data_IF_492980175345
#
_entry.id   IF_492980175345
#
_cell.length_a   1.000
_cell.length_b   1.000
_cell.length_c   1.000
_cell.angle_alpha   90.00
_cell.angle_beta   90.00
_cell.angle_gamma   90.00
#
_symmetry.space_group_name_H-M   'P 1'
#
loop_
_entity.id
_entity.type
_entity.pdbx_description
1 polymer ?
#
# COMPACT_ATOMS: atom_id res chain seq x y z
N UNK A 1 -7.85 10.50 62.73
CA UNK A 1 -8.10 11.37 60.70
C UNK A 1 -7.36 10.95 59.75
N UNK A 2 -5.64 11.27 59.70
CA UNK A 2 -4.68 11.12 59.11
C UNK A 2 -4.30 9.74 58.26
N UNK A 3 -4.08 8.84 58.95
CA UNK A 3 -4.84 6.99 58.77
C UNK A 3 -5.11 6.71 57.87
N UNK A 4 -6.54 7.17 58.10
CA UNK A 4 -7.62 6.37 57.41
C UNK A 4 -7.65 7.52 55.63
N UNK A 5 -7.11 9.10 55.90
CA UNK A 5 -7.35 9.54 54.79
C UNK A 5 -6.55 9.09 53.68
N UNK A 6 -5.11 8.67 54.32
CA UNK A 6 -4.05 7.43 53.59
C UNK A 6 -4.29 6.43 52.77
N UNK A 7 -5.46 5.71 53.28
CA UNK A 7 -5.95 4.40 52.77
C UNK A 7 -6.81 4.48 52.11
N UNK A 8 -7.53 5.98 51.99
CA UNK A 8 -8.94 6.19 51.46
C UNK A 8 -8.23 6.44 49.48
N UNK A 9 -7.55 7.41 50.44
CA UNK A 9 -5.93 7.75 48.48
C UNK A 9 -5.57 6.48 48.32
N UNK A 10 -4.67 5.72 49.04
CA UNK A 10 -4.42 4.45 48.28
C UNK A 10 -5.67 3.47 47.56
N UNK A 11 -6.47 3.33 47.91
CA UNK A 11 -7.58 2.48 47.50
C UNK A 11 -8.04 3.31 46.08
N UNK A 12 -7.95 4.72 46.19
CA UNK A 12 -9.03 5.32 44.98
C UNK A 12 -7.50 5.08 44.11
N UNK A 13 -6.36 5.46 44.34
CA UNK A 13 -5.18 4.98 43.24
C UNK A 13 -4.96 4.34 42.37
N UNK A 14 -5.50 2.46 43.65
CA UNK A 14 -5.38 1.24 42.84
C UNK A 14 -6.64 1.24 42.26
N UNK A 15 -8.37 1.99 42.42
CA UNK A 15 -9.33 2.07 41.43
C UNK A 15 -9.09 2.62 39.99
N UNK A 16 -8.30 3.96 40.08
CA UNK A 16 -7.94 4.94 38.84
C UNK A 16 -6.82 3.80 38.09
N UNK A 17 -5.67 3.16 38.49
CA UNK A 17 -4.80 2.58 37.99
C UNK A 17 -5.20 0.98 37.09
N UNK A 18 -6.46 0.58 37.70
CA UNK A 18 -7.12 -0.34 37.41
C UNK A 18 -7.66 -0.41 36.09
N UNK A 19 -8.94 0.86 36.28
CA UNK A 19 -9.28 1.63 35.15
C UNK A 19 -8.79 2.00 34.12
N UNK A 20 -7.37 2.31 34.33
CA UNK A 20 -6.35 3.06 32.92
C UNK A 20 -5.97 1.67 32.20
N UNK A 21 -5.08 0.83 33.34
CA UNK A 21 -5.11 -0.79 32.92
C UNK A 21 -5.92 -1.37 31.81
N UNK A 22 -7.32 -1.83 31.99
CA UNK A 22 -8.17 -2.17 31.73
C UNK A 22 -8.57 -0.96 30.25
N UNK A 23 -8.58 0.06 30.51
CA UNK A 23 -8.56 1.56 29.26
C UNK A 23 -7.19 0.78 28.16
N UNK A 24 -5.95 0.87 28.74
CA UNK A 24 -5.01 0.52 28.02
C UNK A 24 -4.91 -0.59 27.24
N UNK A 25 -5.83 -2.07 27.64
CA UNK A 25 -5.99 -3.56 27.01
C UNK A 25 -7.12 -3.00 26.10
N UNK A 26 -8.20 -2.41 26.18
CA UNK A 26 -8.70 -2.51 25.35
C UNK A 26 -8.42 -1.98 24.18
N UNK A 27 -7.94 -0.65 24.24
CA UNK A 27 -7.12 0.46 23.24
C UNK A 27 -6.34 -0.73 22.21
N UNK A 28 -5.60 -1.54 23.33
CA UNK A 28 -4.21 -2.66 22.28
C UNK A 28 -5.59 -3.26 21.67
N UNK A 29 -6.18 -3.67 22.36
CA UNK A 29 -6.89 -4.93 21.36
C UNK A 29 -7.99 -4.35 20.45
N UNK A 30 -7.90 -3.46 20.07
CA UNK A 30 -8.70 -2.35 19.33
C UNK A 30 -7.57 -2.11 17.92
N UNK A 31 -6.64 -1.62 18.14
CA UNK A 31 -5.54 -1.09 17.29
C UNK A 31 -4.69 -2.57 17.23
N UNK A 32 -4.78 -3.50 17.83
CA UNK A 32 -4.55 -4.88 17.04
C UNK A 32 -5.06 -5.18 16.16
N UNK A 33 -6.16 -5.42 16.63
CA UNK A 33 -7.90 -5.83 15.21
C UNK A 33 -7.36 -4.94 13.93
N UNK A 34 -7.58 -3.93 14.85
CA UNK A 34 -7.48 -2.77 13.37
C UNK A 34 -6.22 -3.08 12.31
N UNK A 35 -4.93 -3.37 12.98
CA UNK A 35 -3.93 -3.76 12.05
C UNK A 35 -3.81 -4.70 11.26
N UNK A 36 -4.69 -5.79 11.92
CA UNK A 36 -4.79 -7.26 11.30
C UNK A 36 -5.74 -7.23 10.08
N UNK A 37 -6.99 -5.99 10.34
CA UNK A 37 -7.00 -6.19 9.04
C UNK A 37 -6.39 -5.44 7.99
N UNK A 38 -6.12 -4.33 8.13
CA UNK A 38 -5.24 -3.50 7.31
C UNK A 38 -3.98 -4.43 6.42
N UNK A 39 -3.70 -5.04 6.94
CA UNK A 39 -2.76 -5.75 7.04
C UNK A 39 -3.25 -6.79 5.87
N UNK A 40 -3.96 -7.98 6.30
CA UNK A 40 -4.78 -9.15 5.34
C UNK A 40 -5.50 -7.73 4.33
N UNK A 41 -6.18 -7.00 4.33
CA UNK A 41 -6.41 -6.01 2.64
C UNK A 41 -5.77 -5.88 1.74
N UNK A 42 -4.23 -5.34 2.65
CA UNK A 42 -2.89 -5.24 1.51
C UNK A 42 -2.58 -6.29 1.09
N UNK A 43 -2.42 -7.56 1.59
CA UNK A 43 -1.93 -9.10 1.32
C UNK A 43 -2.53 -9.31 -0.33
N UNK A 44 -3.79 -9.35 0.17
CA UNK A 44 -4.73 -9.63 -0.75
C UNK A 44 -4.40 -8.24 -2.03
N UNK A 45 -4.49 -6.92 -1.76
CA UNK A 45 -4.35 -5.98 -2.74
C UNK A 45 -3.00 -6.09 -3.45
N UNK A 46 -1.83 -6.81 -3.10
CA UNK A 46 -0.57 -7.16 -3.62
C UNK A 46 -0.89 -8.29 -4.03
N UNK A 47 -1.45 -9.69 -4.40
CA UNK A 47 -1.62 -10.63 -5.31
C UNK A 47 -0.96 -10.09 -6.68
N UNK A 48 -0.44 -10.65 -7.52
CA UNK A 48 0.07 -10.58 -8.39
C UNK A 48 -0.07 -11.76 -9.39
N UNK A 49 -1.33 -12.68 -9.85
CA UNK A 49 -0.86 -13.95 -10.28
C UNK A 49 0.04 -13.76 -11.44
N UNK A 50 0.43 -13.35 -11.94
CA UNK A 50 1.10 -12.97 -13.55
C UNK A 50 3.03 -13.29 -13.03
N UNK A 51 3.24 -13.27 -11.87
CA UNK A 51 4.36 -13.19 -11.45
C UNK A 51 5.23 -14.86 -11.17
N UNK A 52 3.87 -15.76 -11.31
CA UNK A 52 4.33 -17.04 -11.19
C UNK A 52 4.95 -17.37 -12.94
N UNK A 53 4.08 -16.59 -13.51
CA UNK A 53 4.67 -16.70 -15.60
C UNK A 53 5.98 -16.63 -15.96
N UNK A 54 6.34 -15.22 -15.03
CA UNK A 54 7.47 -14.79 -15.40
C UNK A 54 8.42 -14.85 -14.63
N UNK A 55 9.44 -16.11 -14.93
CA UNK A 55 10.65 -16.28 -14.24
C UNK A 55 11.71 -15.06 -13.72
N UNK A 56 12.14 -14.11 -14.81
CA UNK A 56 12.78 -13.46 -15.03
C UNK A 56 12.29 -11.79 -14.32
N UNK A 57 10.92 -11.68 -13.23
CA UNK A 57 11.00 -10.70 -12.60
C UNK A 57 10.87 -11.39 -10.99
N UNK A 58 11.63 -10.16 -10.22
CA UNK A 58 11.65 -10.47 -8.83
C UNK A 58 10.93 -9.39 -8.31
N UNK A 59 10.24 -9.87 -7.21
CA UNK A 59 9.53 -8.68 -6.15
C UNK A 59 10.12 -8.73 -4.53
N UNK A 60 10.42 -7.45 -4.28
CA UNK A 60 10.98 -7.73 -2.42
C UNK A 60 10.22 -6.28 -2.11
N UNK A 61 9.08 -6.51 -1.37
CA UNK A 61 8.41 -5.86 -0.78
C UNK A 61 8.62 -5.72 0.88
N UNK A 62 9.28 -4.49 1.32
CA UNK A 62 9.74 -4.46 3.02
C UNK A 62 8.85 -3.04 3.65
N UNK A 63 7.47 -3.78 4.03
CA UNK A 63 7.16 -2.57 5.01
C UNK A 63 7.89 -1.83 6.07
N UNK A 64 7.36 -0.48 6.38
CA UNK A 64 8.45 0.07 7.95
C UNK A 64 7.69 -0.75 8.55
N UNK A 65 8.78 -1.06 9.87
CA UNK A 65 9.23 -1.91 11.03
C UNK A 65 8.10 -1.13 12.15
N UNK A 66 8.26 0.16 11.92
CA UNK A 66 7.35 0.70 13.26
C UNK A 66 5.91 1.26 13.28
N UNK A 67 4.85 0.20 13.79
CA UNK A 67 3.12 1.13 13.55
C UNK A 67 2.07 -0.12 13.03
N UNK A 68 1.46 0.15 12.21
CA UNK A 68 0.06 -0.43 11.95
C UNK A 68 1.00 -1.57 10.94
N UNK A 69 2.13 -1.69 10.29
CA UNK A 69 2.42 -2.50 9.68
C UNK A 69 1.87 -2.11 7.79
N UNK A 70 1.34 -1.19 7.92
CA UNK A 70 0.52 -1.13 6.16
C UNK A 70 1.13 -0.43 5.84
N UNK A 71 1.79 0.04 4.83
CA UNK A 71 2.55 0.97 3.75
C UNK A 71 1.42 0.75 2.71
N UNK A 72 1.71 2.60 1.70
CA UNK A 72 0.22 2.77 0.37
C UNK A 72 1.69 2.25 -0.75
N UNK A 73 2.44 2.10 -0.73
CA UNK A 73 3.65 0.98 -1.42
C UNK A 73 2.85 0.13 -1.67
N UNK A 74 2.74 0.36 -3.26
CA UNK A 74 2.05 -1.24 -4.24
C UNK A 74 2.79 -1.40 -5.42
N UNK A 75 3.21 -2.76 -5.85
CA UNK A 75 3.13 -3.21 -7.29
C UNK A 75 1.98 -3.96 -7.71
N UNK A 76 2.95 -4.11 -8.86
CA UNK A 76 1.48 -4.86 -10.21
C UNK A 76 2.71 -5.63 -11.36
N UNK A 77 2.49 -6.76 -11.33
CA UNK A 77 2.90 -7.12 -13.18
C UNK A 77 1.41 -8.19 -13.89
N UNK A 78 1.71 -7.89 -15.00
CA UNK A 78 0.47 -7.89 -15.75
C UNK A 78 0.76 -8.50 -17.07
N UNK A 79 0.09 -9.76 -17.46
CA UNK A 79 0.16 -10.02 -19.49
C UNK A 79 -0.69 -8.83 -19.82
N UNK A 80 0.44 -8.67 -21.05
CA UNK A 80 -0.46 -7.96 -22.22
C UNK A 80 -1.11 -9.41 -23.28
N UNK A 81 -1.54 -9.94 -23.49
CA UNK A 81 -1.74 -11.00 -24.56
C UNK A 81 -1.52 -9.96 -25.79
N UNK A 82 -0.50 -10.81 -26.59
CA UNK A 82 0.30 -10.16 -27.71
C UNK A 82 0.66 -9.19 -28.19
N UNK A 83 1.65 -8.86 -27.34
CA UNK A 83 2.09 -7.70 -27.09
C UNK A 83 3.59 -8.08 -25.87
N UNK A 84 2.90 -8.21 -24.45
CA UNK A 84 4.20 -8.51 -23.83
C UNK A 84 3.73 -8.23 -22.30
N UNK A 85 4.50 -7.83 -21.37
CA UNK A 85 4.16 -7.70 -20.10
C UNK A 85 3.81 -6.43 -19.42
N UNK A 86 3.22 -6.07 -18.66
CA UNK A 86 3.87 -4.73 -17.76
C UNK A 86 3.54 -4.31 -16.52
N UNK A 87 4.91 -4.09 -16.09
CA UNK A 87 5.15 -3.49 -14.48
C UNK A 87 4.85 -2.52 -14.17
N UNK A 88 4.63 -2.23 -12.34
CA UNK A 88 4.44 -1.15 -11.79
C UNK A 88 4.24 -0.78 -11.07
N UNK A 89 5.22 -0.14 -10.13
CA UNK A 89 5.08 0.64 -8.58
C UNK A 89 4.46 1.71 -8.60
N UNK A 90 3.99 2.21 -7.02
CA UNK A 90 3.64 3.05 -6.88
C UNK A 90 3.33 2.92 -5.34
N UNK A 91 2.91 4.32 -4.49
CA UNK A 91 3.23 5.11 -3.36
C UNK A 91 2.16 5.70 -3.31
N UNK A 92 0.93 5.50 -2.06
CA UNK A 92 0.22 6.15 -1.53
C UNK A 92 0.07 6.95 0.01
N UNK A 93 0.22 8.54 0.04
CA UNK A 93 0.82 9.24 1.12
C UNK A 93 0.08 8.13 2.52
N UNK A 94 0.65 8.22 3.33
CA UNK A 94 0.20 7.62 4.59
C UNK A 94 0.28 6.04 4.86
N UNK A 95 -0.62 5.19 5.89
CA UNK A 95 -0.53 4.49 6.61
C UNK A 95 -1.93 3.01 6.73
N UNK A 96 -1.58 2.46 6.86
CA UNK A 96 -3.33 1.64 7.40
C UNK A 96 -4.10 1.54 6.53
N UNK A 97 -5.13 1.50 7.19
CA UNK A 97 -6.26 0.58 6.55
C UNK A 97 -6.78 1.62 5.36
N UNK A 98 -6.78 2.81 5.81
CA UNK A 98 -7.73 4.55 4.31
C UNK A 98 -6.42 4.53 3.46
N UNK A 99 -5.03 4.06 3.74
CA UNK A 99 -4.06 4.11 2.64
C UNK A 99 -4.27 2.82 1.96
N UNK A 100 -4.70 1.68 2.79
CA UNK A 100 -4.54 0.75 1.36
C UNK A 100 -5.47 0.21 1.02
N UNK A 101 -6.36 0.86 1.56
CA UNK A 101 -8.14 0.71 0.63
C UNK A 101 -7.87 1.78 -0.69
N UNK A 102 -7.46 3.28 -0.57
CA UNK A 102 -6.66 4.04 -1.67
C UNK A 102 -5.70 3.17 -2.83
N UNK A 103 -4.60 2.50 -2.00
CA UNK A 103 -3.49 1.90 -2.86
C UNK A 103 -4.09 0.89 -3.37
N UNK A 104 -4.94 0.46 -3.99
CA UNK A 104 -5.86 -0.78 -4.30
C UNK A 104 -6.69 -0.61 -4.92
N UNK A 105 -7.06 0.21 -4.97
CA UNK A 105 -7.84 1.36 -6.20
C UNK A 105 -7.09 2.02 -6.87
N UNK A 106 -5.96 2.54 -6.77
CA UNK A 106 -4.99 3.21 -7.56
C UNK A 106 -4.55 1.97 -8.66
N UNK A 107 -3.94 0.91 -7.89
CA UNK A 107 -3.39 -0.22 -8.35
C UNK A 107 -4.25 -0.48 -9.34
N UNK A 108 -5.69 -1.09 -9.07
CA UNK A 108 -6.23 -1.64 -9.78
C UNK A 108 -6.88 -0.64 -10.96
N UNK A 109 -7.54 0.70 -10.93
CA UNK A 109 -7.47 1.63 -12.13
C UNK A 109 -6.83 1.54 -13.03
N UNK A 110 -5.23 1.49 -12.35
CA UNK A 110 -4.19 1.68 -13.62
C UNK A 110 -3.73 0.42 -13.94
N UNK A 111 -4.22 -0.88 -13.31
CA UNK A 111 -4.44 -1.95 -14.21
C UNK A 111 -5.35 -2.09 -14.99
N UNK A 112 -6.33 -1.56 -14.98
CA UNK A 112 -7.47 -1.50 -16.19
C UNK A 112 -7.42 -0.95 -16.98
N UNK A 113 -6.60 0.37 -17.30
CA UNK A 113 -5.86 1.07 -18.06
C UNK A 113 -5.14 0.82 -18.79
N UNK A 114 -3.95 0.49 -18.39
CA UNK A 114 -3.52 -0.46 -19.06
C UNK A 114 -3.27 -1.46 -19.92
N UNK A 115 -4.53 -2.03 -19.38
CA UNK A 115 -4.89 -3.24 -20.11
C UNK A 115 -5.55 -2.82 -21.56
N UNK A 116 -6.19 -1.52 -21.09
CA UNK A 116 -7.31 -0.82 -22.67
C UNK A 116 -6.11 -0.67 -23.86
N UNK A 117 -5.27 0.38 -22.82
CA UNK A 117 -4.78 1.37 -23.88
C UNK A 117 -3.41 1.10 -24.11
N UNK A 118 -2.51 0.16 -23.50
CA UNK A 118 -1.33 -0.05 -23.44
C UNK A 118 -0.01 0.79 -24.05
N UNK A 119 -0.92 2.16 -23.74
CA UNK A 119 -0.01 3.30 -23.34
C UNK A 119 0.29 3.95 -21.77
N UNK A 120 1.22 3.18 -21.21
CA UNK A 120 1.75 3.91 -20.01
C UNK A 120 1.08 5.79 -19.90
N UNK A 121 1.76 6.39 -21.31
CA UNK A 121 1.18 8.06 -20.62
C UNK A 121 -0.41 8.06 -20.77
N UNK A 122 -1.07 7.83 -21.79
CA UNK A 122 -2.22 7.44 -21.96
C UNK A 122 -3.51 6.43 -20.01
N UNK A 123 -3.06 6.06 -20.26
CA UNK A 123 -2.91 4.75 -18.73
C UNK A 123 -2.89 5.77 -17.44
N UNK A 124 -1.86 6.57 -17.35
CA UNK A 124 -1.65 7.76 -16.32
C UNK A 124 -2.67 8.85 -16.23
N UNK A 125 -3.10 9.25 -17.76
CA UNK A 125 -3.89 10.10 -17.86
C UNK A 125 -5.46 10.01 -17.34
N UNK A 126 -5.33 8.81 -17.34
CA UNK A 126 -6.77 7.93 -16.93
C UNK A 126 -6.71 7.71 -15.81
N UNK A 127 -5.76 7.84 -14.80
CA UNK A 127 -5.75 7.52 -13.25
C UNK A 127 -5.78 8.61 -12.62
N UNK A 128 -4.93 9.71 -13.76
CA UNK A 128 -5.11 11.28 -13.22
C UNK A 128 -6.44 11.62 -13.05
N UNK A 129 -7.39 11.35 -14.12
CA UNK A 129 -8.84 11.44 -13.76
C UNK A 129 -9.67 11.13 -12.88
N UNK A 130 -9.46 9.53 -12.41
CA UNK A 130 -9.98 8.80 -11.49
C UNK A 130 -9.53 9.79 -10.47
N UNK A 131 -8.95 10.07 -10.12
CA UNK A 131 -7.82 10.91 -8.60
C UNK A 131 -8.76 11.91 -8.38
N UNK A 132 -8.52 12.58 -9.57
CA UNK A 132 -9.89 13.53 -9.10
C UNK A 132 -10.94 13.92 -8.91
N UNK A 133 -11.53 12.54 -9.03
CA UNK A 133 -13.00 11.96 -8.46
C UNK A 133 -13.47 12.06 -7.37
N UNK A 134 -12.44 11.15 -6.70
CA UNK A 134 -12.06 10.44 -5.01
C UNK A 134 -11.49 11.40 -4.29
N UNK A 135 -11.33 11.11 -2.89
CA UNK A 135 -10.22 11.75 -1.69
C UNK A 135 -9.43 10.78 -1.50
N UNK A 136 -8.53 11.32 -0.86
CA UNK A 136 -7.50 10.52 -0.32
C UNK A 136 -6.11 10.08 -1.36
N UNK A 137 -6.19 10.30 -2.42
CA UNK A 137 -5.44 10.11 -3.78
C UNK A 137 -4.49 10.81 -3.88
N UNK A 138 -4.22 12.38 -2.63
CA UNK A 138 -3.46 13.37 -3.24
C UNK A 138 -1.73 12.88 -2.66
N UNK A 139 -0.66 13.71 -3.59
CA UNK A 139 0.43 13.55 -3.74
C UNK A 139 0.69 11.78 -3.75
N UNK A 140 0.22 10.89 -4.17
CA UNK A 140 0.68 9.69 -4.06
C UNK A 140 1.22 9.68 -6.39
N UNK A 141 2.33 8.75 -5.68
CA UNK A 141 3.38 8.43 -6.82
C UNK A 141 2.87 7.22 -7.30
N UNK A 142 3.13 7.42 -8.88
CA UNK A 142 3.90 5.67 -9.08
C UNK A 142 4.27 5.96 -10.87
N UNK A 143 5.28 4.87 -11.15
CA UNK A 143 5.51 4.24 -12.66
C UNK A 143 4.75 3.25 -13.31
N UNK A 144 4.74 2.99 -14.55
CA UNK A 144 4.60 2.15 -15.39
C UNK A 144 4.98 2.12 -16.81
N UNK A 145 5.43 0.44 -16.98
CA UNK A 145 6.43 0.28 -17.52
C UNK A 145 5.65 -1.09 -18.85
N UNK A 146 5.48 -0.59 -19.74
CA UNK A 146 5.24 -2.06 -20.79
C UNK A 146 6.42 -2.29 -21.61
N UNK A 147 7.05 -3.76 -21.32
CA UNK A 147 8.11 -4.60 -22.02
C UNK A 147 7.44 -5.20 -22.80
N UNK A 148 7.62 -4.49 -24.24
CA UNK A 148 7.04 -5.73 -25.40
C UNK A 148 8.71 -6.14 -26.15
N UNK A 149 8.67 -7.47 -25.64
CA UNK A 149 9.74 -9.06 -25.43
C UNK A 149 10.07 -9.02 -27.46
N UNK A 150 9.04 -8.74 -27.84
CA UNK A 150 8.88 -8.90 -29.61
C UNK A 150 9.88 -7.91 -30.02
N UNK A 151 9.68 -6.60 -30.10
CA UNK A 151 10.68 -5.47 -30.37
C UNK A 151 11.48 -4.48 -29.67
N UNK A 152 11.78 -5.62 -28.61
CA UNK A 152 12.96 -5.35 -27.52
C UNK A 152 12.58 -3.82 -26.96
N UNK A 153 11.44 -2.92 -26.82
CA UNK A 153 10.97 -2.03 -26.45
C UNK A 153 10.93 -1.61 -24.55
N UNK A 154 10.89 -0.72 -24.03
CA UNK A 154 10.47 -0.59 -22.81
C UNK A 154 9.53 1.02 -22.92
N UNK A 155 8.44 0.92 -22.63
CA UNK A 155 7.85 2.44 -22.79
C UNK A 155 7.54 2.30 -21.07
N UNK A 156 7.87 3.37 -20.86
CA UNK A 156 7.05 4.05 -19.37
C UNK A 156 6.55 5.02 -19.19
N UNK A 157 6.00 5.52 -18.09
CA UNK A 157 5.40 7.01 -17.84
C UNK A 157 5.77 6.82 -16.28
N UNK A 158 5.91 7.91 -15.93
CA UNK A 158 6.53 7.88 -14.31
C UNK A 158 5.24 9.60 -13.83
N UNK A 159 4.60 9.15 -12.57
CA UNK A 159 4.04 10.43 -12.05
C UNK A 159 4.37 10.56 -10.64
N UNK A 160 5.03 11.67 -10.45
CA UNK A 160 5.81 11.95 -9.68
C UNK A 160 6.99 10.83 -8.65
N UNK A 161 6.99 9.83 -9.00
CA UNK A 161 7.99 8.22 -8.78
C UNK A 161 9.08 8.20 -9.12
N UNK A 162 10.29 7.95 -8.50
CA UNK A 162 11.29 8.10 -9.01
C UNK A 162 11.50 6.91 -10.29
N UNK A 163 12.72 7.42 -11.33
CA UNK A 163 12.79 6.95 -12.32
C UNK A 163 13.14 5.42 -12.44
N UNK A 164 12.50 4.61 -13.70
CA UNK A 164 13.12 3.17 -13.76
C UNK A 164 14.92 3.04 -13.71
N UNK A 165 15.36 2.22 -13.09
CA UNK A 165 16.51 2.03 -13.37
C UNK A 165 16.83 1.05 -14.64
N UNK A 166 17.46 1.17 -15.75
CA UNK A 166 18.18 0.33 -16.53
C UNK A 166 19.69 -0.03 -16.29
N UNK A 167 20.05 -1.48 -16.19
CA UNK A 167 20.77 -1.77 -15.84
C UNK A 167 21.24 -2.99 -17.14
N UNK A 168 22.82 -2.90 -17.62
CA UNK A 168 23.24 -3.50 -18.64
C UNK A 168 24.15 -4.74 -18.49
N UNK A 169 24.25 -5.82 -18.56
CA UNK A 169 25.29 -6.64 -18.29
C UNK A 169 26.81 -6.36 -18.10
N UNK A 170 27.05 -6.99 -17.47
CA UNK A 170 28.60 -6.52 -16.98
C UNK A 170 29.66 -6.93 -17.83
#
# INVERSE_FOLDING_TARGET
>A
QALGEREAMAAELYARARELQLANEQLRQAHARERKVAVTLQEAMLQSPALARHPNIAVRYLPAAKGLNVCGDWYDVMDLPGFGFAVGVGDVVGHGLEAAAVMGMLRSALSAAIRALREPGRAMDVLDLYTRAGEGALASTAVKAVIDTHRRHITYSSAGHPPPVLAHAD
#
